data_IF_397644333592
#
_entry.id   IF_397644333592
#
_cell.length_a   1.000
_cell.length_b   1.000
_cell.length_c   1.000
_cell.angle_alpha   90.00
_cell.angle_beta   90.00
_cell.angle_gamma   90.00
#
_symmetry.space_group_name_H-M   'P 1'
#
loop_
_entity.id
_entity.type
_entity.pdbx_description
1 polymer ?
#
# COMPACT_ATOMS: atom_id res chain seq x y z
N UNK A 1 18.99 0.76 -12.99
CA UNK A 1 17.84 1.21 -13.89
C UNK A 1 16.64 0.54 -13.36
N UNK A 2 15.49 0.86 -12.33
CA UNK A 2 14.81 0.70 -11.50
C UNK A 2 13.55 0.54 -12.41
N UNK A 3 12.52 -0.46 -12.77
CA UNK A 3 11.65 -0.37 -13.71
C UNK A 3 10.26 0.40 -12.49
N UNK A 4 9.86 1.09 -12.33
CA UNK A 4 8.21 2.01 -12.29
C UNK A 4 7.03 0.88 -12.96
N UNK A 5 5.95 0.24 -12.07
CA UNK A 5 5.72 -1.07 -12.19
C UNK A 5 4.41 -0.40 -12.47
N UNK A 6 3.08 -0.27 -13.32
CA UNK A 6 1.80 -0.49 -13.64
C UNK A 6 0.99 -1.71 -13.48
N UNK A 7 0.00 -1.40 -12.73
CA UNK A 7 -0.93 -2.69 -12.28
C UNK A 7 -2.37 -2.01 -12.25
N UNK A 8 -3.31 -2.51 -12.61
CA UNK A 8 -4.30 -2.44 -13.34
C UNK A 8 -5.52 -2.64 -12.15
N UNK A 9 -4.94 -3.69 -11.25
CA UNK A 9 -5.68 -4.74 -10.61
C UNK A 9 -5.18 -4.30 -9.41
N UNK A 10 -6.08 -3.87 -8.39
CA UNK A 10 -5.54 -3.80 -7.11
C UNK A 10 -6.18 -5.11 -6.25
N UNK A 11 -5.17 -6.33 -5.95
CA UNK A 11 -4.82 -7.12 -5.32
C UNK A 11 -4.04 -7.21 -3.99
N UNK A 12 -4.89 -6.88 -2.62
CA UNK A 12 -4.21 -6.28 -1.53
C UNK A 12 -5.29 -6.22 -0.76
N UNK A 13 -5.07 -6.52 0.63
CA UNK A 13 -6.25 -5.94 1.96
C UNK A 13 -5.78 -4.12 1.60
N UNK A 14 -6.59 -3.47 1.55
CA UNK A 14 -6.43 -1.93 1.31
C UNK A 14 -5.88 -1.09 2.83
N UNK A 15 -5.74 -1.78 3.59
CA UNK A 15 -4.95 -1.82 5.10
C UNK A 15 -3.77 -1.30 4.66
N UNK A 16 -3.15 -2.01 4.02
CA UNK A 16 -1.50 -2.04 3.73
C UNK A 16 -0.83 -1.51 2.64
N UNK A 17 -1.56 -0.73 1.76
CA UNK A 17 -1.47 -0.33 0.02
C UNK A 17 -1.24 0.89 0.69
N UNK A 18 0.31 1.24 -0.02
CA UNK A 18 0.25 2.57 -0.12
C UNK A 18 -0.17 3.84 -0.76
N UNK A 19 -0.57 5.47 -0.32
CA UNK A 19 -1.01 6.06 -1.52
C UNK A 19 -1.06 6.09 -2.79
N UNK A 20 0.48 5.74 -3.12
CA UNK A 20 0.73 5.99 -4.91
C UNK A 20 0.35 4.69 -5.47
N UNK A 21 -0.05 3.61 -5.17
CA UNK A 21 -0.24 2.60 -5.60
C UNK A 21 -2.01 2.74 -5.52
N UNK A 22 -2.65 3.06 -4.87
CA UNK A 22 -3.58 3.57 -5.08
C UNK A 22 -4.40 4.54 -5.78
N UNK A 23 -3.45 5.94 -6.07
CA UNK A 23 -3.20 6.99 -7.44
C UNK A 23 -3.16 6.09 -8.72
N UNK A 24 -2.28 4.92 -8.92
CA UNK A 24 -2.14 4.30 -10.17
C UNK A 24 -2.86 3.13 -10.33
N UNK A 25 -4.30 2.71 -9.51
CA UNK A 25 -5.03 2.23 -9.79
C UNK A 25 -6.15 3.34 -10.73
N UNK A 26 -6.32 4.66 -10.64
CA UNK A 26 -6.79 5.47 -11.16
C UNK A 26 -6.66 6.22 -12.41
N UNK A 27 -5.52 4.92 -13.09
CA UNK A 27 -4.90 5.17 -14.34
C UNK A 27 -4.26 6.59 -13.86
N UNK A 28 -3.40 6.92 -13.44
CA UNK A 28 -2.55 8.05 -13.16
C UNK A 28 -1.49 7.60 -12.22
N UNK A 29 -0.61 6.65 -12.90
CA UNK A 29 1.09 7.04 -12.09
C UNK A 29 2.04 5.81 -12.09
N UNK A 30 2.80 5.39 -11.97
CA UNK A 30 3.51 4.73 -11.93
C UNK A 30 4.60 4.30 -10.49
N UNK A 31 4.08 2.76 -9.61
CA UNK A 31 5.15 3.04 -8.58
C UNK A 31 6.28 2.25 -8.52
N UNK A 32 6.89 2.38 -7.83
CA UNK A 32 8.37 1.60 -7.27
C UNK A 32 8.50 0.60 -6.59
N UNK A 33 9.74 -0.11 -6.08
CA UNK A 33 9.51 -0.65 -4.82
C UNK A 33 9.74 -0.37 -3.88
N UNK A 34 9.44 1.42 -3.93
CA UNK A 34 9.19 2.08 -2.63
C UNK A 34 7.98 1.77 -1.89
N UNK A 35 6.57 1.54 -2.46
CA UNK A 35 6.03 0.60 -1.91
C UNK A 35 5.64 -0.22 -1.23
N UNK A 36 6.69 -1.31 -1.09
CA UNK A 36 6.85 -2.52 -0.29
C UNK A 36 7.58 -1.61 0.89
N UNK A 37 7.98 -0.61 1.30
CA UNK A 37 8.87 -0.24 2.54
C UNK A 37 7.52 0.52 3.06
N UNK A 38 6.76 1.12 2.68
CA UNK A 38 5.06 1.59 3.11
C UNK A 38 4.24 0.15 3.83
N UNK A 39 4.25 -0.75 3.33
CA UNK A 39 3.69 -2.13 3.81
C UNK A 39 4.19 -2.51 5.01
N UNK A 40 5.95 -2.66 4.77
CA UNK A 40 6.62 -2.83 6.11
C UNK A 40 6.36 -1.88 7.28
N UNK A 41 6.36 -0.30 6.76
CA UNK A 41 5.36 0.27 8.19
C UNK A 41 4.74 -0.04 8.49
N UNK A 42 3.64 -0.35 8.08
CA UNK A 42 1.99 -0.96 8.60
C UNK A 42 2.36 -2.31 9.71
N UNK A 43 2.81 -2.89 8.69
CA UNK A 43 3.14 -4.45 9.88
C UNK A 43 3.86 -3.96 10.92
N UNK A 44 5.34 -3.35 10.82
CA UNK A 44 5.71 -2.99 11.55
C UNK A 44 4.97 -1.64 12.74
N UNK A 45 3.81 -1.15 12.57
CA UNK A 45 2.68 -0.36 13.45
C UNK A 45 2.16 -1.52 14.21
N UNK A 46 1.63 -2.46 12.89
CA UNK A 46 0.99 -3.64 14.14
C UNK A 46 1.26 -4.17 14.71
N UNK A 47 2.63 -4.91 14.44
CA UNK A 47 3.37 -6.06 15.71
C UNK A 47 3.57 -5.33 16.93
N UNK A 48 3.65 -4.00 17.37
CA UNK A 48 3.46 -2.98 18.26
C UNK A 48 2.32 -2.63 18.45
N UNK A 49 1.22 -2.09 18.01
CA UNK A 49 0.20 -1.64 18.75
C UNK A 49 -0.79 -2.76 18.66
N UNK A 50 -0.52 -3.93 17.77
CA UNK A 50 -1.50 -4.94 18.12
C UNK A 50 -2.68 -4.43 16.42
N UNK A 51 -3.44 -3.69 16.01
CA UNK A 51 -3.78 -3.04 15.24
C UNK A 51 -3.02 -2.28 13.33
N UNK A 52 -3.54 -2.39 12.27
CA UNK A 52 -3.03 -1.93 11.81
C UNK A 52 -3.08 -0.40 11.95
N UNK A 53 -2.40 1.05 11.71
CA UNK A 53 -2.67 2.18 11.60
C UNK A 53 -3.68 2.73 10.87
N UNK A 54 -4.00 2.33 9.87
CA UNK A 54 -5.43 2.26 8.97
C UNK A 54 -6.58 1.69 8.92
N UNK A 55 -6.62 0.49 9.42
CA UNK A 55 -7.74 -0.54 9.45
C UNK A 55 -8.64 0.30 9.48
N UNK A 56 -9.44 0.53 8.76
CA UNK A 56 -11.37 0.32 8.71
C UNK A 56 -11.89 -0.37 8.75
N UNK A 57 -12.18 -0.55 10.28
CA UNK A 57 -13.75 -1.33 10.67
C UNK A 57 -14.30 -0.36 10.36
N UNK A 58 -15.30 -0.23 8.91
CA UNK A 58 -16.86 -0.07 9.33
C UNK A 58 -17.62 -0.56 9.80
N UNK A 59 -17.63 0.24 11.31
CA UNK A 59 -18.80 0.41 12.15
C UNK A 59 -20.29 0.62 11.52
#
# INVERSE_FOLDING_TARGET
MYSKIYSDTAVGTPDYVSPEVLDSQGGKGYYGKECDWWAVGIVAYEMMCGDPPFSSESL
#
